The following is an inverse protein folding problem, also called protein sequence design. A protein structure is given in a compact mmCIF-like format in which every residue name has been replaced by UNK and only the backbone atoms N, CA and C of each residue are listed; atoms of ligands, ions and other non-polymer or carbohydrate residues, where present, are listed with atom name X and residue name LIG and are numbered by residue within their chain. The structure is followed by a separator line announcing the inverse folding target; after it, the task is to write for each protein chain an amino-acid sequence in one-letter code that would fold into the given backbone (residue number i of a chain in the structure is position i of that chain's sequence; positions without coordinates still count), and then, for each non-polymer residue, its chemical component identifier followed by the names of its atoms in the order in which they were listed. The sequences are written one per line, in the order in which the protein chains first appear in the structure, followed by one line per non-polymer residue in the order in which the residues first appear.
data_IF_581257442237
#
_entry.id   IF_581257442237
#
_cell.length_a   1.000
_cell.length_b   1.000
_cell.length_c   1.000
_cell.angle_alpha   90.00
_cell.angle_beta   90.00
_cell.angle_gamma   90.00
#
_symmetry.space_group_name_H-M   'P 1'
#
loop_
_entity.id
_entity.type
_entity.pdbx_description
1 polymer ?
#
# COMPACT_ATOMS: atom_id res chain seq x y z
N UNK A 1 -9.94 37.08 -11.30
CA UNK A 1 -9.61 35.96 -11.74
C UNK A 1 -8.77 35.81 -13.14
N UNK A 2 -7.46 35.17 -12.95
CA UNK A 2 -6.62 34.47 -13.91
C UNK A 2 -7.45 33.88 -15.21
N UNK A 3 -7.39 34.89 -16.12
CA UNK A 3 -8.00 33.57 -18.00
C UNK A 3 -7.10 33.75 -18.99
N UNK A 4 -7.18 32.93 -19.89
CA UNK A 4 -6.55 32.75 -20.91
C UNK A 4 -7.51 32.69 -21.87
N UNK A 5 -6.59 33.78 -23.36
CA UNK A 5 -7.47 33.98 -24.53
C UNK A 5 -6.99 33.36 -25.70
N UNK A 6 -7.94 32.51 -26.38
CA UNK A 6 -7.51 31.60 -27.30
C UNK A 6 -7.99 31.91 -29.11
N UNK A 7 -7.90 33.12 -29.49
CA UNK A 7 -7.42 32.99 -31.13
C UNK A 7 -7.59 32.78 -31.98
N UNK A 8 -8.88 32.28 -33.25
CA UNK A 8 -8.33 31.86 -33.97
C UNK A 8 -9.29 31.44 -35.02
N UNK A 9 -8.76 31.47 -36.44
CA UNK A 9 -9.87 31.55 -37.46
C UNK A 9 -10.95 30.65 -37.46
N UNK A 10 -12.17 31.18 -37.46
CA UNK A 10 -13.91 30.44 -37.63
C UNK A 10 -13.57 29.47 -38.15
N UNK A 11 -13.12 28.91 -38.86
CA UNK A 11 -13.23 27.89 -39.91
C UNK A 11 -12.59 26.58 -39.32
N UNK A 12 -11.67 26.74 -38.14
CA UNK A 12 -11.35 25.71 -37.13
C UNK A 12 -12.26 25.57 -35.98
N UNK A 13 -13.64 26.13 -35.93
CA UNK A 13 -14.26 25.89 -34.59
C UNK A 13 -14.28 24.84 -34.23
N UNK A 14 -15.05 23.87 -34.94
CA UNK A 14 -14.84 22.43 -34.68
C UNK A 14 -14.27 22.02 -34.40
N UNK A 15 -12.77 21.90 -35.09
CA UNK A 15 -11.74 21.54 -34.29
C UNK A 15 -11.33 21.80 -32.95
N UNK A 16 -11.49 23.28 -32.75
CA UNK A 16 -10.87 23.40 -31.40
C UNK A 16 -11.83 23.26 -29.99
N UNK A 17 -13.20 23.29 -30.50
CA UNK A 17 -14.26 22.83 -29.57
C UNK A 17 -14.14 21.28 -29.17
N UNK A 18 -14.05 20.23 -29.99
CA UNK A 18 -14.19 19.21 -30.00
C UNK A 18 -13.19 18.82 -29.54
N UNK A 19 -12.01 18.97 -30.23
CA UNK A 19 -10.54 18.02 -29.93
C UNK A 19 -9.33 19.10 -29.04
N UNK A 20 -9.32 19.99 -29.33
CA UNK A 20 -8.34 21.10 -28.64
C UNK A 20 -8.72 21.23 -27.80
N UNK A 21 -10.21 21.99 -27.07
CA UNK A 21 -10.30 22.15 -25.72
C UNK A 21 -9.87 21.10 -24.84
N UNK A 22 -10.68 20.01 -25.33
CA UNK A 22 -10.87 18.57 -24.48
C UNK A 22 -9.54 18.14 -24.38
N UNK A 23 -8.07 18.02 -24.92
CA UNK A 23 -7.33 17.96 -25.11
C UNK A 23 -6.45 18.58 -24.02
N UNK A 24 -6.54 20.14 -23.86
CA UNK A 24 -6.17 20.94 -22.80
C UNK A 24 -6.80 20.66 -21.12
N UNK A 25 -8.03 20.44 -21.58
CA UNK A 25 -8.44 20.23 -20.42
C UNK A 25 -8.22 19.03 -20.06
N UNK A 26 -8.11 17.80 -20.34
CA UNK A 26 -7.22 16.26 -20.12
C UNK A 26 -5.40 16.76 -19.71
N UNK A 27 -4.98 17.81 -20.58
CA UNK A 27 -3.36 17.86 -20.26
C UNK A 27 -3.57 18.46 -19.05
N UNK A 28 -4.68 19.77 -18.78
CA UNK A 28 -4.45 20.40 -17.08
C UNK A 28 -4.64 19.66 -16.59
N UNK A 29 -5.32 18.64 -16.22
CA UNK A 29 -6.10 17.53 -14.94
C UNK A 29 -5.11 16.81 -15.15
N UNK A 30 -4.19 16.45 -16.29
CA UNK A 30 -2.90 15.33 -16.19
C UNK A 30 -1.27 16.20 -15.16
N UNK A 31 -1.44 17.48 -15.84
CA UNK A 31 -0.55 18.27 -15.06
C UNK A 31 -0.78 18.27 -13.37
N UNK A 32 -2.17 18.95 -13.10
CA UNK A 32 -2.29 18.97 -11.80
C UNK A 32 -2.08 17.88 -10.85
N UNK A 33 -2.78 16.53 -11.43
CA UNK A 33 -2.80 15.55 -11.40
C UNK A 33 -0.84 14.60 -10.90
N UNK A 34 -0.14 14.79 -11.86
CA UNK A 34 1.11 14.96 -12.05
C UNK A 34 2.34 15.78 -10.92
N UNK A 35 1.47 17.14 -10.58
CA UNK A 35 2.30 17.96 -10.05
C UNK A 35 1.41 17.99 -8.17
N UNK A 36 0.68 17.45 -7.96
CA UNK A 36 -0.24 16.69 -6.78
C UNK A 36 0.98 16.46 -5.92
N UNK A 37 0.94 17.14 -4.32
CA UNK A 37 1.33 16.61 -3.37
C UNK A 37 0.80 15.82 -2.80
N UNK A 38 0.70 14.83 -2.38
CA UNK A 38 -0.12 13.59 -1.66
C UNK A 38 -0.03 13.38 -0.53
N UNK A 39 -1.34 13.55 0.29
CA UNK A 39 -1.55 13.73 1.66
C UNK A 39 -1.81 12.32 2.25
N UNK A 40 -1.28 12.80 3.47
CA UNK A 40 -1.78 11.18 4.68
C UNK A 40 -2.89 11.96 5.52
N UNK A 41 -3.91 10.86 5.48
CA UNK A 41 -4.97 11.26 6.25
C UNK A 41 -5.03 10.57 7.55
N UNK A 42 -4.89 10.63 8.87
CA UNK A 42 -5.14 9.86 9.83
C UNK A 42 -6.49 10.79 10.82
N UNK A 43 -6.97 9.41 11.43
CA UNK A 43 -8.38 10.20 12.00
C UNK A 43 -7.84 11.33 13.26
N UNK A 44 -9.09 12.39 13.21
CA UNK A 44 -9.34 13.29 14.00
C UNK A 44 -10.91 13.33 14.77
N UNK A 45 -10.89 13.05 15.90
CA UNK A 45 -12.41 13.72 16.38
C UNK A 45 -12.27 14.61 16.69
N UNK A 46 -11.43 15.18 16.99
CA UNK A 46 -11.37 17.01 17.69
C UNK A 46 -11.05 18.28 16.41
N UNK A 47 -11.50 17.08 15.21
CA UNK A 47 -11.75 18.08 14.19
C UNK A 47 -12.97 18.46 13.70
N UNK A 48 -12.87 19.45 12.76
CA UNK A 48 -14.49 19.34 11.96
C UNK A 48 -14.74 18.41 10.95
N UNK A 49 -13.45 17.46 10.27
CA UNK A 49 -13.65 16.96 9.70
C UNK A 49 -13.00 15.58 10.24
N UNK A 50 -13.25 14.13 10.37
CA UNK A 50 -12.95 13.19 11.16
C UNK A 50 -11.46 13.05 10.72
N UNK A 51 -11.01 13.53 9.31
CA UNK A 51 -9.50 13.50 8.91
C UNK A 51 -8.84 14.62 9.41
N UNK A 52 -7.91 14.36 10.03
CA UNK A 52 -7.02 15.26 9.80
C UNK A 52 -5.54 14.91 8.53
N UNK A 53 -5.15 15.64 8.05
CA UNK A 53 -4.19 15.80 7.19
C UNK A 53 -2.96 16.72 6.96
N UNK A 54 -1.86 15.69 7.01
CA UNK A 54 -0.61 16.06 6.28
C UNK A 54 0.17 15.60 4.96
N UNK A 55 1.03 16.56 4.48
CA UNK A 55 1.77 16.07 3.57
C UNK A 55 2.62 14.68 3.24
N UNK A 56 2.54 13.94 2.44
CA UNK A 56 3.30 12.49 2.38
C UNK A 56 4.39 12.61 1.78
N UNK A 57 5.62 13.21 2.23
CA UNK A 57 6.49 12.87 1.41
C UNK A 57 7.62 11.66 1.69
N UNK A 58 7.15 10.89 1.71
CA UNK A 58 7.55 9.43 1.83
C UNK A 58 8.42 9.35 0.43
N UNK A 59 9.90 8.63 0.65
CA UNK A 59 10.42 8.58 -0.98
C UNK A 59 11.03 7.12 -1.17
N UNK A 60 9.56 6.36 -0.90
CA UNK A 60 9.64 5.10 -1.69
C UNK A 60 8.76 5.09 -2.49
N UNK A 61 9.41 4.53 -3.70
CA UNK A 61 8.94 4.06 -4.47
C UNK A 61 9.04 2.78 -5.51
N UNK A 62 8.48 2.25 -6.76
CA UNK A 62 8.62 0.48 -6.98
C UNK A 62 10.14 0.71 -7.14
N UNK A 63 10.85 1.36 -7.53
CA UNK A 63 12.33 1.19 -7.78
C UNK A 63 13.23 0.59 -6.83
N UNK A 64 12.68 1.76 -5.41
CA UNK A 64 13.28 1.56 -4.20
C UNK A 64 13.02 -0.01 -3.62
N UNK A 65 11.90 -0.36 -3.65
CA UNK A 65 11.24 -1.35 -2.91
C UNK A 65 12.00 -2.49 -3.22
N UNK A 66 12.74 -3.61 -2.50
CA UNK A 66 13.24 -5.04 -2.12
C UNK A 66 12.15 -5.81 -2.34
N UNK A 67 11.64 -6.54 -3.63
CA UNK A 67 10.98 -7.13 -3.89
C UNK A 67 10.87 -8.38 -5.54
N UNK A 68 10.50 -9.25 -5.40
CA UNK A 68 10.89 -10.36 -6.81
C UNK A 68 10.36 -9.53 -7.88
N UNK A 69 11.49 -9.12 -9.01
CA UNK A 69 10.70 -8.49 -10.21
C UNK A 69 9.74 -8.64 -11.09
N UNK A 70 8.59 -10.60 -10.70
CA UNK A 70 7.74 -10.31 -11.28
C UNK A 70 6.40 -9.88 -10.44
N UNK A 71 6.64 -10.21 -9.43
CA UNK A 71 5.45 -10.03 -8.17
C UNK A 71 5.25 -8.01 -8.65
N UNK A 72 6.51 -7.64 -8.56
CA UNK A 72 6.72 -6.10 -8.94
C UNK A 72 5.75 -5.74 -10.17
N UNK A 73 5.70 -6.36 -11.60
CA UNK A 73 5.73 -5.95 -12.42
C UNK A 73 3.90 -6.52 -12.89
N UNK A 74 3.57 -7.67 -11.76
CA UNK A 74 2.38 -8.29 -12.22
C UNK A 74 1.58 -7.15 -11.12
N UNK A 75 1.56 -6.36 -10.10
CA UNK A 75 1.00 -5.54 -9.33
C UNK A 75 0.90 -4.00 -9.39
N UNK A 76 2.41 -3.80 -10.56
CA UNK A 76 2.02 -2.39 -11.27
C UNK A 76 1.17 -2.19 -12.33
N UNK A 77 1.04 -3.52 -13.12
CA UNK A 77 0.13 -3.75 -14.41
C UNK A 77 -1.13 -4.06 -13.69
N UNK A 78 -1.39 -4.24 -12.66
CA UNK A 78 -2.94 -4.80 -11.90
C UNK A 78 -3.23 -2.76 -11.30
N UNK A 79 -2.37 -1.93 -10.94
CA UNK A 79 -2.65 -1.18 -10.95
C UNK A 79 -3.14 -0.13 -12.02
N UNK A 80 -2.49 -0.24 -13.19
CA UNK A 80 -2.69 0.45 -14.28
C UNK A 80 -4.03 0.04 -14.98
N UNK A 81 -4.01 -1.24 -14.94
CA UNK A 81 -5.28 -2.17 -15.29
C UNK A 81 -6.69 -1.29 -14.32
N UNK A 82 -6.25 -0.64 -13.27
CA UNK A 82 -7.59 -0.58 -11.92
C UNK A 82 -7.42 1.08 -12.70
N UNK A 83 -7.05 2.10 -12.76
CA UNK A 83 -7.18 2.98 -13.47
C UNK A 83 -7.15 3.10 -14.71
N UNK A 84 -7.00 2.56 -15.66
CA UNK A 84 -7.89 2.77 -17.50
C UNK A 84 -8.97 1.84 -17.18
N UNK A 85 -9.67 1.72 -16.22
CA UNK A 85 -11.06 0.45 -16.28
C UNK A 85 -11.97 1.53 -15.47
N UNK A 86 -11.95 2.72 -15.38
CA UNK A 86 -13.70 3.24 -14.88
C UNK A 86 -14.93 3.06 -15.73
N UNK A 87 -14.68 3.17 -16.85
CA UNK A 87 -15.70 2.59 -18.03
C UNK A 87 -16.42 1.45 -18.03
N UNK A 88 -15.09 0.91 -17.37
CA UNK A 88 -15.53 -1.15 -17.63
C UNK A 88 -16.48 -0.87 -16.17
N UNK A 89 -15.97 -0.67 -15.15
CA UNK A 89 -16.34 -0.90 -13.60
C UNK A 89 -17.92 -0.20 -14.05
N UNK A 90 -17.98 0.80 -14.50
CA UNK A 90 -19.28 1.50 -14.18
C UNK A 90 -20.63 1.11 -15.56
N UNK A 91 -19.80 0.52 -16.77
CA UNK A 91 -20.46 -0.13 -17.40
C UNK A 91 -20.95 -1.76 -16.85
N UNK A 92 -20.45 -2.52 -16.49
CA UNK A 92 -20.88 -4.01 -15.20
C UNK A 92 -21.02 -3.67 -14.02
N UNK A 93 -21.88 -1.99 -13.62
CA UNK A 93 -22.15 -1.67 -12.66
C UNK A 93 -22.10 -2.12 -10.82
N UNK A 94 -20.06 -2.35 -11.45
CA UNK A 94 -19.85 -2.19 -9.71
C UNK A 94 -18.98 -1.02 -9.62
N UNK A 95 -18.72 -0.67 -8.14
CA UNK A 95 -18.22 -0.04 -7.49
C UNK A 95 -16.67 0.01 -7.86
N UNK A 96 -16.48 0.92 -8.50
CA UNK A 96 -14.44 1.40 -8.94
C UNK A 96 -14.04 1.19 -7.08
N UNK A 97 -13.42 0.63 -6.94
CA UNK A 97 -12.69 -0.43 -6.20
C UNK A 97 -11.99 -1.08 -6.31
N UNK A 98 -11.07 -1.57 -5.79
CA UNK A 98 -9.74 -2.30 -5.77
C UNK A 98 -8.92 -2.82 -4.06
N UNK A 99 -9.25 -4.07 -3.88
CA UNK A 99 -8.49 -4.50 -2.75
C UNK A 99 -7.84 -5.11 -2.57
N UNK A 100 -6.06 -4.98 -1.91
CA UNK A 100 -4.94 -5.64 -2.02
C UNK A 100 -4.61 -5.86 -0.22
N UNK A 101 -4.03 -7.34 -0.47
CA UNK A 101 -3.67 -7.78 1.33
C UNK A 101 -2.02 -7.67 0.66
N UNK A 102 -1.60 -7.05 2.02
CA UNK A 102 -0.25 -7.11 1.78
C UNK A 102 0.35 -8.49 3.11
N UNK A 103 0.96 -9.57 2.97
CA UNK A 103 1.03 -10.32 3.90
C UNK A 103 2.09 -10.40 4.03
N UNK A 104 3.00 -11.13 5.17
CA UNK A 104 4.13 -11.97 5.05
C UNK A 104 5.14 -10.88 6.62
N UNK A 105 6.06 -11.50 6.84
CA UNK A 105 6.71 -11.35 8.07
C UNK A 105 7.37 -9.80 8.33
N UNK A 106 7.12 -9.22 9.67
CA UNK A 106 7.54 -7.71 10.18
C UNK A 106 8.92 -7.06 9.31
N UNK A 107 8.82 -6.15 8.78
CA UNK A 107 10.29 -5.64 8.45
C UNK A 107 10.61 -5.94 6.80
N UNK A 108 9.48 -6.67 5.86
CA UNK A 108 9.37 -6.73 5.01
C UNK A 108 9.02 -5.34 4.10
N UNK A 109 8.85 -4.56 4.29
CA UNK A 109 8.02 -3.11 3.82
C UNK A 109 6.76 -3.08 3.22
N UNK A 110 6.02 -3.93 3.79
CA UNK A 110 4.58 -3.66 3.69
C UNK A 110 3.92 -2.00 3.64
N UNK A 111 4.73 -1.49 4.29
CA UNK A 111 3.86 0.10 4.59
C UNK A 111 4.73 0.78 3.78
N UNK A 112 5.83 0.59 2.87
CA UNK A 112 6.68 1.30 2.34
C UNK A 112 6.32 1.02 0.90
N UNK A 113 5.41 -0.24 0.50
CA UNK A 113 5.04 -0.40 -0.70
C UNK A 113 3.77 0.20 -0.51
N UNK A 114 2.72 1.03 0.46
CA UNK A 114 1.50 1.45 0.36
C UNK A 114 2.28 2.87 -0.13
N UNK A 115 3.04 3.54 0.49
CA UNK A 115 3.89 4.81 0.00
C UNK A 115 4.13 4.68 -1.16
N UNK A 116 4.97 3.28 -1.77
CA UNK A 116 5.30 3.38 -3.16
C UNK A 116 4.30 3.58 -4.05
N UNK A 117 3.11 2.81 -3.84
CA UNK A 117 1.37 2.84 -4.78
C UNK A 117 0.49 4.12 -4.61
N UNK A 118 1.12 4.59 -3.40
CA UNK A 118 0.41 6.39 -3.21
C UNK A 118 1.49 7.16 -4.08
N UNK A 119 2.38 6.99 -3.90
CA UNK A 119 3.29 7.86 -5.03
C UNK A 119 3.56 7.62 -6.55
N UNK A 120 3.14 6.30 -7.04
CA UNK A 120 3.16 6.21 -8.43
C UNK A 120 1.70 6.25 -8.84
N UNK A 121 0.56 6.51 -8.51
CA UNK A 121 -0.55 6.91 -8.70
C UNK A 121 -1.07 8.59 -8.12
N UNK A 122 -0.15 8.79 -7.30
CA UNK A 122 -1.08 10.22 -6.86
C UNK A 122 -1.93 10.23 -6.42
N UNK A 123 -2.06 9.20 -4.94
CA UNK A 123 -3.35 8.61 -4.63
C UNK A 123 -2.89 9.58 -3.08
N UNK A 124 -4.00 10.31 -2.47
CA UNK A 124 -3.73 10.52 -1.00
C UNK A 124 -4.23 9.40 -0.02
N UNK A 125 -2.83 9.18 0.93
CA UNK A 125 -3.68 7.99 1.80
C UNK A 125 -4.72 8.39 2.96
N UNK A 126 -5.06 7.37 3.49
CA UNK A 126 -6.37 7.64 4.43
C UNK A 126 -5.75 6.25 5.51
N UNK A 127 -4.57 6.57 6.74
CA UNK A 127 -4.36 5.64 7.80
C UNK A 127 -5.76 5.54 8.48
N UNK A 128 -6.25 4.35 8.93
CA UNK A 128 -7.34 3.68 9.37
C UNK A 128 -6.87 2.80 10.48
N UNK A 129 -6.47 3.28 11.41
CA UNK A 129 -6.53 1.94 12.61
C UNK A 129 -7.55 2.20 13.59
N UNK A 130 -8.50 0.46 13.09
CA UNK A 130 -9.50 0.18 13.41
C UNK A 130 -9.58 -0.02 15.43
N UNK A 131 -8.10 0.64 15.67
CA UNK A 131 -8.31 0.54 17.88
C UNK A 131 -8.76 1.65 18.07
N UNK A 132 -8.80 2.71 16.64
CA UNK A 132 -8.96 4.25 17.32
C UNK A 132 -10.34 4.61 16.74
N UNK A 133 -11.32 3.43 16.66
CA UNK A 133 -12.66 3.52 15.77
C UNK A 133 -13.57 2.74 16.90
N UNK A 134 -14.26 4.36 17.71
CA UNK A 134 -15.11 4.07 18.75
C UNK A 134 -16.71 3.13 18.26
N UNK A 135 -17.04 3.15 17.35
CA UNK A 135 -18.09 2.86 16.84
C UNK A 135 -18.29 2.78 15.22
N UNK A 136 -18.95 1.57 15.24
CA UNK A 136 -19.71 1.26 13.51
C UNK A 136 -20.11 2.53 12.82
N UNK A 137 -20.58 3.59 13.35
CA UNK A 137 -21.22 5.17 12.77
C UNK A 137 -20.01 5.68 12.73
N UNK A 138 -19.19 5.79 13.27
CA UNK A 138 -17.91 6.91 13.59
C UNK A 138 -16.77 5.92 11.69
N UNK A 139 -16.79 4.99 11.96
CA UNK A 139 -16.33 3.97 10.84
C UNK A 139 -16.97 4.25 9.82
N UNK A 140 -18.26 4.41 9.65
CA UNK A 140 -19.52 4.80 8.57
C UNK A 140 -19.10 6.18 8.33
N UNK A 141 -18.77 7.19 9.10
CA UNK A 141 -18.17 8.45 8.47
C UNK A 141 -17.13 8.65 8.04
N UNK A 142 -15.63 7.94 8.49
CA UNK A 142 -14.60 7.94 8.02
C UNK A 142 -14.81 7.03 6.86
N UNK A 143 -14.99 6.56 6.40
CA UNK A 143 -15.60 5.73 5.18
C UNK A 143 -16.16 6.72 4.09
N UNK A 144 -16.66 7.15 4.26
CA UNK A 144 -17.50 8.32 3.24
C UNK A 144 -16.87 10.06 3.14
N UNK A 145 -16.13 9.85 4.77
CA UNK A 145 -15.54 11.21 4.20
C UNK A 145 -13.93 11.04 3.48
N UNK A 146 -13.54 9.85 3.21
CA UNK A 146 -12.56 9.85 2.48
C UNK A 146 -12.36 10.11 1.15
N UNK A 147 -11.75 10.98 0.05
CA UNK A 147 -11.73 11.67 -1.27
C UNK A 147 -11.82 10.49 -2.29
N UNK A 148 -12.26 10.51 -3.11
CA UNK A 148 -11.81 10.02 -4.79
C UNK A 148 -10.20 10.27 -4.80
N UNK A 149 -9.83 8.84 -5.56
CA UNK A 149 -8.49 8.85 -5.97
C UNK A 149 -7.69 9.16 -4.63
N UNK A 150 -7.77 7.89 -3.86
CA UNK A 150 -7.40 7.54 -2.26
C UNK A 150 -6.85 6.39 -2.47
N UNK A 151 -5.96 5.73 -1.50
CA UNK A 151 -5.90 4.76 -0.38
C UNK A 151 -6.17 4.82 0.78
N UNK A 152 -6.88 3.76 1.12
CA UNK A 152 -7.81 3.37 2.57
C UNK A 152 -6.43 2.04 2.80
N UNK A 153 -6.20 2.37 3.82
CA UNK A 153 -4.72 1.54 4.36
C UNK A 153 -5.70 1.12 5.66
N UNK A 154 -5.53 -0.10 6.07
CA UNK A 154 -5.87 -1.06 7.40
C UNK A 154 -4.74 -1.59 7.79
N UNK A 155 -4.05 -1.61 9.01
CA UNK A 155 -2.83 -2.38 9.04
C UNK A 155 -3.05 -3.00 10.00
N UNK A 156 -2.28 -3.77 10.26
CA UNK A 156 -1.92 -5.30 11.44
C UNK A 156 -3.66 -5.89 11.37
N UNK A 157 -4.27 -6.47 10.60
CA UNK A 157 -5.38 -6.57 10.69
C UNK A 157 -5.33 -7.97 11.63
N UNK A 158 -4.66 -9.25 11.55
CA UNK A 158 -4.13 -9.71 12.64
C UNK A 158 -4.72 -9.46 13.95
N UNK A 159 -3.48 -7.90 14.22
CA UNK A 159 -3.74 -7.70 15.63
C UNK A 159 -5.87 -7.69 16.25
N UNK A 160 -5.99 -6.95 14.82
CA UNK A 160 -7.54 -6.30 15.60
C UNK A 160 -8.54 -7.86 15.75
N UNK A 161 -8.11 -8.94 14.94
CA UNK A 161 -8.83 -10.44 14.86
C UNK A 161 -8.25 -11.10 16.15
N UNK A 162 -6.96 -10.96 16.94
CA UNK A 162 -6.62 -11.54 18.06
C UNK A 162 -7.47 -10.69 19.14
N UNK A 163 -7.76 -9.55 19.24
CA UNK A 163 -8.33 -8.53 20.28
C UNK A 163 -9.89 -9.11 20.23
N UNK A 164 -10.66 -9.41 19.51
CA UNK A 164 -11.94 -9.91 19.25
C UNK A 164 -12.10 -11.07 19.78
N UNK A 165 -10.73 -12.48 19.33
CA UNK A 165 -11.06 -13.68 20.16
C UNK A 165 -11.01 -14.04 21.50
N UNK A 166 -9.73 -12.98 22.34
CA UNK A 166 -9.57 -12.58 23.68
C UNK A 166 -10.98 -11.95 24.47
N UNK A 167 -11.20 -10.94 24.28
CA UNK A 167 -12.57 -10.88 24.43
C UNK A 167 -13.42 -11.52 24.64
N UNK A 168 -13.85 -12.65 22.91
CA UNK A 168 -14.80 -13.62 23.07
C UNK A 168 -14.79 -14.23 24.58
N UNK A 169 -12.84 -15.06 24.66
CA UNK A 169 -12.91 -16.13 25.64
C UNK A 169 -12.89 -16.22 27.21
N UNK A 170 -13.07 -14.30 27.62
CA UNK A 170 -12.33 -14.27 29.36
C UNK A 170 -13.79 -13.68 29.92
N UNK A 171 -15.00 -13.02 29.18
CA UNK A 171 -16.38 -13.17 30.18
C UNK A 171 -17.81 -13.78 29.27
N UNK A 172 -17.83 -14.55 30.35
CA UNK A 172 -19.15 -15.25 30.90
C UNK A 172 -20.71 -14.71 30.89
N UNK A 173 -20.29 -13.32 31.33
CA UNK A 173 -21.35 -12.49 32.12
C UNK A 173 -21.22 -11.18 31.73
N UNK A 174 -20.89 -10.27 30.60
CA UNK A 174 -21.33 -9.16 30.64
C UNK A 174 -21.36 -8.51 29.04
N UNK A 175 -22.65 -7.38 29.33
CA UNK A 175 -22.59 -6.96 28.16
C UNK A 175 -22.03 -6.40 27.32
N UNK A 176 -20.79 -6.97 26.97
CA UNK A 176 -19.60 -5.96 25.96
C UNK A 176 -20.17 -5.72 24.45
N UNK A 177 -20.45 -4.14 24.76
CA UNK A 177 -21.16 -3.35 23.76
C UNK A 177 -21.22 -4.01 22.52
N UNK A 178 -22.50 -4.04 21.48
CA UNK A 178 -22.42 -4.04 20.16
C UNK A 178 -22.07 -2.94 19.22
N UNK A 179 -21.40 -1.78 19.84
CA UNK A 179 -21.02 -0.87 18.97
C UNK A 179 -19.13 -1.12 18.75
N UNK A 180 -18.33 -1.78 19.18
CA UNK A 180 -17.00 -2.20 18.97
C UNK A 180 -16.81 -2.57 17.15
N UNK A 181 -16.01 -2.34 16.48
CA UNK A 181 -15.65 -1.98 15.24
C UNK A 181 -15.29 -3.48 14.89
N UNK A 182 -15.86 -4.33 14.00
CA UNK A 182 -15.14 -5.45 14.02
C UNK A 182 -14.54 -5.52 12.37
N UNK A 183 -13.63 -6.05 12.19
CA UNK A 183 -13.00 -6.62 11.04
C UNK A 183 -13.98 -6.76 9.74
N UNK A 184 -15.41 -7.83 10.30
CA UNK A 184 -16.33 -8.59 9.17
C UNK A 184 -17.24 -7.15 9.56
N UNK A 185 -17.47 -6.01 10.29
CA UNK A 185 -18.43 -5.14 10.05
C UNK A 185 -17.44 -3.96 9.13
N UNK A 186 -16.12 -3.72 9.05
CA UNK A 186 -15.75 -3.13 7.90
C UNK A 186 -15.70 -3.34 6.93
N UNK A 187 -15.55 -4.84 6.68
CA UNK A 187 -16.09 -5.27 4.73
C UNK A 187 -16.95 -5.22 4.45
N UNK A 188 -18.37 -5.36 5.59
CA UNK A 188 -20.07 -5.42 4.90
C UNK A 188 -19.98 -3.91 4.95
N UNK A 189 -19.08 -2.87 5.25
CA UNK A 189 -19.35 -1.30 4.60
C UNK A 189 -18.61 -1.26 3.95
N UNK A 190 -17.47 -1.67 3.28
CA UNK A 190 -16.99 -1.97 1.83
C UNK A 190 -17.57 -2.15 0.94
N UNK A 191 -18.26 -3.53 1.15
CA UNK A 191 -19.01 -4.49 0.17
C UNK A 191 -20.34 -3.52 -0.02
N UNK A 192 -21.25 -3.24 0.87
CA UNK A 192 -22.24 -2.72 0.69
C UNK A 192 -22.40 -1.28 -0.06
N UNK A 193 -23.72 -0.57 0.24
CA UNK A 193 -23.92 0.70 -0.79
C UNK A 193 -23.01 1.86 -0.72
N UNK A 194 -22.39 2.13 0.65
CA UNK A 194 -21.38 2.80 0.77
C UNK A 194 -20.07 2.95 0.12
N UNK A 195 -20.04 2.09 -0.41
CA UNK A 195 -18.85 1.71 -1.82
C UNK A 195 -18.97 2.31 -2.71
N UNK A 196 -19.74 3.04 -2.97
CA UNK A 196 -20.00 4.03 -4.36
C UNK A 196 -19.98 5.21 -4.10
N UNK A 197 -19.87 5.65 -2.53
CA UNK A 197 -19.64 6.81 -2.20
C UNK A 197 -18.61 7.70 -2.64
N UNK A 198 -17.34 6.98 -3.41
CA UNK A 198 -16.68 7.79 -3.77
C UNK A 198 -15.92 6.64 -5.17
N UNK A 199 -15.53 7.78 -6.21
CA UNK A 199 -15.12 7.29 -7.52
C UNK A 199 -13.95 7.03 -6.92
N UNK A 200 -13.36 5.79 -7.23
CA UNK A 200 -12.36 5.22 -8.29
C UNK A 200 -10.78 5.42 -6.34
N UNK A 201 -11.72 4.00 -5.87
CA UNK A 201 -10.43 3.72 -4.67
C UNK A 201 -9.99 2.27 -4.73
N UNK A 202 -8.55 2.32 -3.72
CA UNK A 202 -7.83 1.12 -3.50
C UNK A 202 -8.19 1.45 -2.13
N UNK A 203 -8.02 -0.33 -1.73
CA UNK A 203 -7.91 -0.19 -0.17
C UNK A 203 -6.76 -1.57 -0.13
N UNK A 204 -5.76 -1.34 0.98
CA UNK A 204 -5.14 -1.91 1.24
C UNK A 204 -4.98 -2.59 2.44
N UNK A 205 -5.04 -3.66 2.55
CA UNK A 205 -4.55 -4.49 4.24
C UNK A 205 -3.47 -5.19 4.25
N UNK A 206 -2.96 -4.92 5.60
CA UNK A 206 -1.49 -5.19 5.52
C UNK A 206 -1.82 -6.39 6.87
N UNK A 207 -1.04 -7.29 7.00
CA UNK A 207 -0.79 -8.29 8.35
C UNK A 207 0.51 -8.63 8.05
N UNK A 208 0.74 -9.60 10.00
CA UNK A 208 2.13 -10.36 9.71
C UNK A 208 1.46 -12.19 9.46
N UNK A 209 0.35 -12.45 9.73
CA UNK A 209 -0.05 -13.78 9.80
C UNK A 209 -1.26 -13.86 8.74
N UNK A 210 -0.96 -14.29 7.67
CA UNK A 210 -2.65 -14.30 6.71
C UNK A 210 -3.46 -15.57 7.13
N UNK A 211 -2.59 -16.68 7.92
CA UNK A 211 -3.44 -17.79 8.45
C UNK A 211 -4.47 -17.37 9.44
N UNK A 212 -4.36 -16.61 10.08
CA UNK A 212 -5.45 -16.33 11.39
C UNK A 212 -6.22 -15.44 10.70
N UNK A 213 -6.34 -15.15 9.54
CA UNK A 213 -7.49 -14.20 8.93
C UNK A 213 -8.75 -15.07 8.84
N UNK A 214 -10.04 -15.03 8.58
CA UNK A 214 -11.09 -15.93 8.39
C UNK A 214 -11.22 -16.01 6.82
N UNK A 215 -11.25 -16.90 6.36
CA UNK A 215 -11.31 -17.05 4.85
C UNK A 215 -12.50 -16.19 4.04
N UNK A 216 -13.25 -16.42 4.92
CA UNK A 216 -14.74 -14.75 4.26
C UNK A 216 -14.12 -14.05 3.75
N UNK A 217 -13.41 -13.17 4.57
CA UNK A 217 -12.33 -12.02 3.91
C UNK A 217 -11.77 -12.28 2.78
N UNK A 218 -11.18 -13.24 2.27
CA UNK A 218 -10.02 -13.64 0.89
C UNK A 218 -11.44 -13.73 -0.19
N UNK A 219 -12.79 -13.44 -0.13
CA UNK A 219 -13.58 -13.96 -0.98
C UNK A 219 -13.52 -12.44 -2.47
N UNK A 220 -13.82 -12.82 -3.68
CA UNK A 220 -13.21 -11.79 -4.78
C UNK A 220 -14.56 -10.46 -4.27
N UNK A 221 -13.82 -9.12 -4.47
CA UNK A 221 -14.58 -8.04 -4.02
C UNK A 221 -14.21 -7.38 -3.28
N UNK A 222 -13.54 -8.04 -2.12
CA UNK A 222 -12.84 -7.36 -0.95
C UNK A 222 -11.39 -7.50 -1.11
N UNK A 223 -10.76 -8.57 -1.00
CA UNK A 223 -9.13 -8.40 -1.09
C UNK A 223 -8.60 -9.06 -2.44
N UNK A 224 -9.23 -9.01 -4.04
CA UNK A 224 -8.78 -9.39 -4.78
C UNK A 224 -7.26 -9.76 -5.35
N UNK A 225 -6.68 -8.38 -4.79
CA UNK A 225 -4.87 -9.29 -5.07
C UNK A 225 -4.06 -9.10 -3.83
N UNK A 226 -3.89 -10.47 -3.80
CA UNK A 226 -2.84 -11.03 -2.41
C UNK A 226 -1.51 -10.95 -2.93
N UNK A 227 -0.88 -10.29 -2.43
CA UNK A 227 0.92 -10.14 -2.47
C UNK A 227 1.94 -10.56 -1.19
N UNK A 228 2.24 -11.78 -1.40
CA UNK A 228 3.09 -12.39 -0.71
C UNK A 228 4.37 -11.34 0.01
N UNK A 229 4.81 -10.26 0.21
CA UNK A 229 6.34 -9.70 1.03
C UNK A 229 7.11 -11.06 1.42
N UNK A 230 7.68 -11.91 1.24
CA UNK A 230 8.83 -12.77 1.70
C UNK A 230 9.85 -12.44 2.23
N UNK A 231 10.63 -13.17 2.78
CA UNK A 231 12.31 -12.39 3.05
C UNK A 231 12.91 -12.14 1.51
N UNK A 232 13.96 -11.32 2.07
CA UNK A 232 14.81 -10.83 1.52
C UNK A 232 15.81 -11.84 0.03
N UNK A 233 14.90 -11.69 -0.97
CA UNK A 233 16.04 -12.93 -2.01
C UNK A 233 17.40 -11.73 -2.15
N UNK A 234 18.16 -12.81 -3.36
CA UNK A 234 19.79 -12.16 -3.78
C UNK A 234 19.07 -11.04 -4.91
N UNK A 235 17.56 -11.01 -5.32
CA UNK A 235 17.48 -9.73 -6.46
C UNK A 235 17.26 -8.63 -5.64
N UNK A 236 16.02 -8.75 -4.31
CA UNK A 236 16.19 -8.06 -3.72
C UNK A 236 17.18 -6.70 -2.39
N UNK A 237 18.26 -8.08 -2.36
CA UNK A 237 19.92 -7.89 -1.95
C UNK A 237 20.14 -6.79 -2.92
N UNK A 238 20.55 -6.82 -4.17
CA UNK A 238 21.12 -6.24 -4.99
C UNK A 238 20.89 -5.07 -5.12
N UNK A 239 19.44 -5.03 -5.60
CA UNK A 239 18.68 -3.40 -5.22
C UNK A 239 19.39 -2.91 -3.96
N UNK A 240 18.93 -3.61 -2.60
CA UNK A 240 19.37 -2.72 -1.52
C UNK A 240 21.06 -2.26 -1.64
N UNK A 241 21.59 -3.28 -1.97
CA UNK A 241 23.17 -2.86 -2.04
C UNK A 241 23.31 -1.68 -3.18
N UNK A 242 22.51 -1.65 -4.41
CA UNK A 242 22.56 -0.65 -5.05
C UNK A 242 21.90 0.74 -4.99
N UNK A 243 21.15 0.84 -3.56
CA UNK A 243 20.78 1.66 -2.91
C UNK A 243 21.24 2.68 -2.13
N UNK A 244 21.90 1.71 -1.18
CA UNK A 244 22.49 1.78 -0.15
C UNK A 244 24.13 2.05 0.18
N UNK A 245 24.92 1.22 -0.81
CA UNK A 245 26.30 1.31 -0.61
C UNK A 245 26.51 1.95 -2.65
N UNK A 246 26.06 2.02 -3.19
CA UNK A 246 25.76 2.21 -4.55
C UNK A 246 26.59 1.49 -5.30
N UNK A 247 26.36 0.37 -5.24
CA UNK A 247 27.46 -0.42 -5.46
C UNK A 247 25.84 -1.86 -6.94
N UNK A 248 26.64 -2.46 -7.91
CA UNK A 248 26.24 -3.08 -8.71
C UNK A 248 26.66 -4.52 -8.80
N UNK A 249 27.72 -5.00 -8.26
CA UNK A 249 28.54 -6.08 -8.39
C UNK A 249 29.74 -5.79 -7.10
N UNK A 250 30.14 -7.06 -6.69
CA UNK A 250 31.43 -7.47 -5.85
C UNK A 250 31.32 -8.92 -5.84
N UNK A 251 32.95 -9.31 -5.41
CA UNK A 251 33.16 -10.19 -5.40
C UNK A 251 32.52 -11.32 -4.64
N UNK A 252 31.75 -10.89 -3.29
CA UNK A 252 30.90 -11.51 -2.06
C UNK A 252 29.70 -11.35 -2.51
N UNK A 253 29.24 -11.38 -3.81
CA UNK A 253 27.77 -11.30 -3.92
C UNK A 253 27.67 -13.29 -4.21
N UNK A 254 28.64 -14.01 -5.12
CA UNK A 254 28.27 -14.77 -4.87
C UNK A 254 28.08 -15.81 -3.58
N UNK A 255 29.14 -15.32 -2.83
CA UNK A 255 28.95 -16.05 -1.33
C UNK A 255 27.45 -15.45 -0.53
N UNK A 256 26.99 -14.20 -1.39
CA UNK A 256 25.92 -13.79 -0.23
C UNK A 256 24.78 -14.49 -0.73
N UNK A 257 24.47 -14.59 -2.38
CA UNK A 257 23.63 -15.21 -3.02
C UNK A 257 23.61 -17.34 -2.36
N UNK A 258 24.26 -17.20 -2.02
CA UNK A 258 24.44 -19.07 -1.80
C UNK A 258 24.35 -18.91 -0.04
N UNK A 259 24.52 -18.16 0.46
CA UNK A 259 24.00 -17.59 1.91
C UNK A 259 22.45 -17.20 2.03
N UNK A 260 21.56 -16.67 1.25
CA UNK A 260 20.21 -16.25 0.98
C UNK A 260 19.22 -17.86 0.40
N UNK A 261 20.15 -18.77 -0.13
CA UNK A 261 19.76 -20.04 -0.24
C UNK A 261 19.08 -21.04 1.27
N UNK A 262 20.45 -20.73 2.51
CA UNK A 262 20.29 -21.28 3.81
C UNK A 262 19.84 -20.40 4.64
N UNK A 263 19.82 -19.05 4.63
CA UNK A 263 19.45 -18.18 5.94
C UNK A 263 17.95 -17.61 5.37
N UNK A 264 17.12 -17.04 6.16
CA UNK A 264 16.11 -16.18 5.65
C UNK A 264 16.37 -14.75 6.76
N UNK A 265 16.46 -13.85 6.01
CA UNK A 265 16.46 -12.74 6.43
C UNK A 265 15.70 -11.48 5.94
N UNK A 266 15.04 -10.78 6.22
CA UNK A 266 14.14 -9.49 6.07
C UNK A 266 14.77 -8.33 5.15
N UNK A 267 14.77 -7.62 4.20
CA UNK A 267 14.69 -6.69 3.43
C UNK A 267 15.52 -5.21 4.94
N UNK A 268 14.36 -5.64 5.68
CA UNK A 268 14.72 -4.34 6.97
C UNK A 268 16.15 -4.96 7.33
N UNK A 269 16.33 -6.19 8.01
CA UNK A 269 17.45 -6.75 8.46
C UNK A 269 19.14 -6.51 7.77
N UNK A 270 18.47 -7.11 6.61
CA UNK A 270 19.68 -6.79 5.17
C UNK A 270 20.30 -5.92 5.05
N UNK A 271 18.79 -4.37 5.13
CA UNK A 271 19.35 -2.50 4.96
C UNK A 271 19.98 -2.63 6.74
N UNK A 272 19.60 -2.92 7.00
CA UNK A 272 20.24 -2.80 8.56
C UNK A 272 21.94 -2.90 8.99
N UNK A 273 21.97 -4.43 8.17
CA UNK A 273 23.66 -4.78 8.18
C UNK A 273 24.32 -3.64 7.33
N UNK A 274 23.79 -3.07 6.07
CA UNK A 274 24.32 -2.42 4.96
C UNK A 274 24.47 -0.98 5.46
N UNK A 275 23.64 -0.50 6.57
CA UNK A 275 23.93 1.01 6.94
C UNK A 275 25.30 0.88 8.19
N UNK A 276 25.53 -0.28 8.80
CA UNK A 276 26.55 -0.11 9.78
C UNK A 276 28.01 0.55 9.21
N UNK A 277 28.12 0.28 8.69
CA UNK A 277 29.25 0.68 7.12
C UNK A 277 29.59 1.32 5.78
N UNK A 278 29.85 2.74 6.26
CA UNK A 278 29.55 3.45 4.63
C UNK A 278 30.71 2.78 3.67
N UNK A 279 31.89 1.90 4.57
CA UNK A 279 32.75 1.22 3.51
C UNK A 279 32.15 -0.29 2.57
N UNK A 280 31.98 -0.09 1.20
CA UNK A 280 31.69 -1.22 0.93
C UNK A 280 31.66 -2.58 0.82
N UNK A 281 32.70 -3.24 1.14
CA UNK A 281 33.57 -4.23 1.26
C UNK A 281 33.33 -4.40 3.01
N UNK A 282 33.23 -3.79 3.77
CA UNK A 282 33.26 -3.82 5.36
C UNK A 282 31.96 -4.37 5.63
N UNK A 283 31.26 -3.54 4.59
CA UNK A 283 29.07 -3.36 5.08
C UNK A 283 28.82 -5.40 4.54
N UNK A 284 29.29 -5.35 3.15
CA UNK A 284 29.39 -6.69 2.37
C UNK A 284 29.75 -7.97 4.17
N UNK A 285 30.94 -7.79 4.01
CA UNK A 285 31.92 -8.75 4.85
C UNK A 285 30.75 -8.77 6.59
N UNK A 286 30.00 -7.96 6.86
CA UNK A 286 29.29 -7.88 8.17
C UNK A 286 27.66 -8.87 7.93
N UNK A 287 27.03 -8.38 6.38
CA UNK A 287 25.97 -8.92 5.95
C UNK A 287 26.63 -10.24 5.75
N UNK A 288 27.63 -10.90 5.00
CA UNK A 288 28.07 -12.66 5.18
C UNK A 288 28.44 -12.99 6.76
N UNK A 289 28.67 -11.95 8.05
CA UNK A 289 28.90 -12.38 8.87
C UNK A 289 27.55 -13.16 9.93
N UNK A 290 26.51 -11.66 9.50
CA UNK A 290 25.42 -12.27 10.06
C UNK A 290 24.79 -13.24 9.29
N UNK A 291 24.38 -13.80 8.05
CA UNK A 291 23.75 -14.75 7.20
C UNK A 291 24.44 -16.00 7.87
N UNK A 292 25.50 -15.97 8.03
CA UNK A 292 26.46 -17.39 8.45
C UNK A 292 26.08 -17.34 9.60
N UNK A 293 25.92 -16.85 10.62
CA UNK A 293 25.39 -17.01 12.01
C UNK A 293 23.85 -17.66 11.76
N UNK A 294 22.95 -16.74 10.95
CA UNK A 294 21.65 -17.15 11.33
C UNK A 294 21.73 -18.37 10.43
N UNK A 295 22.16 -18.86 9.53
CA UNK A 295 22.71 -20.09 9.34
C UNK A 295 22.51 -21.27 9.71
N UNK A 296 23.36 -20.86 10.79
CA UNK A 296 23.56 -22.09 11.71
C UNK A 296 22.49 -22.12 13.06
N UNK A 297 21.63 -21.20 12.87
CA UNK A 297 20.60 -21.24 13.94
C UNK A 297 19.54 -21.88 13.06
N UNK A 298 19.31 -22.08 11.73
CA UNK A 298 17.78 -22.13 11.35
C UNK A 298 18.64 -24.07 10.95
N UNK A 299 19.29 -24.42 10.96
CA UNK A 299 20.29 -25.78 10.52
C UNK A 299 19.54 -26.48 12.04
N UNK A 300 19.77 -25.86 13.55
CA UNK A 300 19.53 -26.43 14.23
C UNK A 300 17.85 -26.63 15.15
N UNK A 301 16.74 -25.83 14.15
CA UNK A 301 15.44 -26.02 14.75
C UNK A 301 15.17 -27.12 13.73
#
# INVERSE_FOLDING_TARGET
MRFYELNFHKKHRDLVITRYLRYVLTEAKNIKQSSKEIKLHTVDYNGTDYWSCINLDHPATFDKIAMEPDVKRDLIEDLERFISRKEYYRRVGKAWKRGYLLYGPPGTGKSSLVAAMANYLKFDVYDLDLKEVMCNSDLRRLLIGSASKSILVIEDIDCSVELQNRDAAEDGDKAVGDDKVTLSALLNFIDGLWSTCGDERIIVFTTNHKDRLDPALLRPGRMDVQVHMSYCTFNGFKLLAANYLEINDHPLFKVIKELFDKAQATPAEVAGELMKNSDPAAALQGLVSFLTARSRDDVRQ
#
